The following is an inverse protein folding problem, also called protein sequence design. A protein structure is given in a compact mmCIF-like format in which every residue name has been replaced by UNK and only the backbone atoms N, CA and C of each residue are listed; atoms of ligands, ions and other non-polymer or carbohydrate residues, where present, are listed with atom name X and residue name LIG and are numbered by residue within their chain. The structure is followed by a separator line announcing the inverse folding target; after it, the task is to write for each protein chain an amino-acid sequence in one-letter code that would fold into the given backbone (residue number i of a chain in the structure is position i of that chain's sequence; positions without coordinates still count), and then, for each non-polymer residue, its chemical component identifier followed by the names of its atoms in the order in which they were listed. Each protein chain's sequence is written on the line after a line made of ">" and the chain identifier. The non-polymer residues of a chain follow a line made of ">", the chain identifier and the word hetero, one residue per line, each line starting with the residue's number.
data_IF_768028511710
#
_entry.id   IF_768028511710
#
_cell.length_a   1.000
_cell.length_b   1.000
_cell.length_c   1.000
_cell.angle_alpha   90.00
_cell.angle_beta   90.00
_cell.angle_gamma   90.00
#
_symmetry.space_group_name_H-M   'P 1'
#
loop_
_entity.id
_entity.type
_entity.pdbx_description
1 polymer ?
#
# COMPACT_ATOMS: atom_id res chain seq x y z
N UNK A 1 -16.25 -16.18 10.73
CA UNK A 1 -15.74 -16.38 10.58
C UNK A 1 -15.15 -15.81 10.55
N UNK A 2 -15.07 -15.27 10.42
CA UNK A 2 -14.83 -14.70 10.44
C UNK A 2 -13.92 -14.41 10.37
N UNK A 3 -13.68 -14.44 10.59
CA UNK A 3 -12.60 -13.71 10.44
C UNK A 3 -12.07 -13.46 10.06
N UNK A 4 -11.50 -13.06 9.57
CA UNK A 4 -10.84 -12.56 9.16
C UNK A 4 -9.86 -12.08 8.90
N UNK A 5 -10.44 -11.25 9.91
CA UNK A 5 -9.69 -10.08 9.22
C UNK A 5 -8.06 -9.96 9.56
N UNK A 6 -7.62 -10.77 10.00
CA UNK A 6 -5.82 -10.56 10.24
C UNK A 6 -5.96 -12.23 9.46
N UNK A 7 -6.04 -12.02 8.13
CA UNK A 7 -6.04 -13.04 7.63
C UNK A 7 -5.03 -13.57 7.72
N UNK A 8 -4.90 -15.01 7.32
CA UNK A 8 -3.31 -15.77 7.22
C UNK A 8 -3.68 -15.78 5.60
N UNK A 9 -4.67 -15.56 4.86
CA UNK A 9 -4.65 -15.77 3.54
C UNK A 9 -2.95 -15.24 3.04
N UNK A 10 -2.82 -15.82 2.21
CA UNK A 10 -1.41 -15.96 1.33
C UNK A 10 -2.04 -15.16 -0.51
N UNK A 11 -3.40 -14.51 -0.33
CA UNK A 11 -3.73 -14.43 -1.68
C UNK A 11 -4.39 -13.05 -0.83
N UNK A 12 -4.44 -12.05 -1.83
CA UNK A 12 -5.33 -11.04 -2.04
C UNK A 12 -6.78 -11.17 -1.73
N UNK A 13 -7.39 -10.15 -1.23
CA UNK A 13 -9.12 -10.61 -1.20
C UNK A 13 -9.59 -10.51 -2.49
N UNK A 14 -10.46 -11.75 -2.70
CA UNK A 14 -11.19 -11.42 -4.14
C UNK A 14 -11.87 -10.05 -4.42
N UNK A 15 -12.67 -10.01 -3.26
CA UNK A 15 -12.97 -8.51 -3.54
C UNK A 15 -12.66 -6.86 -4.11
N UNK A 16 -11.53 -7.46 -3.21
CA UNK A 16 -10.56 -6.18 -3.32
C UNK A 16 -9.66 -5.98 -4.99
N UNK A 17 -9.48 -7.59 -5.33
CA UNK A 17 -8.58 -7.88 -6.19
C UNK A 17 -8.93 -6.97 -7.93
N UNK A 18 -10.93 -7.84 -7.46
CA UNK A 18 -11.86 -7.43 -8.91
C UNK A 18 -11.81 -6.27 -8.81
N UNK A 19 -11.35 -5.41 -8.39
CA UNK A 19 -12.07 -3.91 -7.84
C UNK A 19 -10.80 -3.25 -8.92
N UNK A 20 -9.55 -4.11 -8.71
CA UNK A 20 -8.36 -3.37 -9.05
C UNK A 20 -8.33 -3.34 -11.19
N UNK A 21 -7.40 -2.11 -11.61
CA UNK A 21 -7.33 -1.91 -12.88
C UNK A 21 -6.39 -1.83 -12.86
N UNK A 22 -5.30 -3.17 -13.35
CA UNK A 22 -3.97 -3.12 -13.31
C UNK A 22 -3.04 -2.89 -14.49
N UNK A 23 -2.29 -2.00 -15.21
CA UNK A 23 -1.50 -2.23 -16.13
C UNK A 23 -0.99 -3.71 -16.61
N UNK A 24 -0.32 -3.55 -17.75
CA UNK A 24 0.06 -4.74 -18.38
C UNK A 24 0.92 -5.64 -17.97
N UNK A 25 1.52 -5.47 -16.82
CA UNK A 25 2.83 -6.14 -15.96
C UNK A 25 1.93 -6.22 -14.96
N UNK A 26 0.60 -6.21 -14.36
CA UNK A 26 0.03 -6.42 -13.57
C UNK A 26 0.17 -5.69 -12.37
N UNK A 27 0.84 -4.10 -12.67
CA UNK A 27 0.66 -3.56 -11.76
C UNK A 27 -0.46 -2.02 -11.38
N UNK A 28 -0.85 -1.88 -10.21
CA UNK A 28 -0.86 -0.17 -9.98
C UNK A 28 -0.70 0.83 -9.48
N UNK A 29 -0.30 1.68 -9.17
CA UNK A 29 -0.08 2.86 -8.97
C UNK A 29 -0.66 2.79 -7.31
N UNK A 30 0.05 3.76 -6.69
CA UNK A 30 0.08 3.77 -5.34
C UNK A 30 0.33 5.03 -5.07
N UNK A 31 -0.75 5.72 -4.53
CA UNK A 31 -0.25 7.31 -3.87
C UNK A 31 -0.43 7.26 -2.71
N UNK A 32 0.45 7.88 -1.77
CA UNK A 32 0.43 7.52 -0.32
C UNK A 32 0.61 9.19 -0.27
N UNK A 33 -0.62 9.49 0.49
CA UNK A 33 -1.02 10.93 1.21
C UNK A 33 -0.64 10.87 2.58
N UNK A 34 -0.44 12.26 3.10
CA UNK A 34 -0.56 12.85 4.16
C UNK A 34 -1.94 12.39 4.84
N UNK A 35 -2.18 11.58 5.91
CA UNK A 35 -3.69 11.77 6.43
C UNK A 35 -4.58 12.91 6.53
N UNK A 36 -3.91 14.11 6.90
CA UNK A 36 -4.98 14.77 7.47
C UNK A 36 -4.63 16.21 6.35
N UNK A 37 -3.44 16.61 5.79
CA UNK A 37 -3.94 17.57 4.27
C UNK A 37 -3.62 16.82 3.51
N UNK A 38 -3.89 15.51 2.92
CA UNK A 38 -3.64 14.69 1.39
C UNK A 38 -2.83 15.26 0.61
N UNK A 39 -1.41 15.86 1.54
CA UNK A 39 -0.38 15.99 0.72
C UNK A 39 0.38 15.12 0.55
N UNK A 40 1.03 14.76 -1.60
CA UNK A 40 1.08 13.47 -1.89
C UNK A 40 2.59 13.23 -1.02
N UNK A 41 2.98 12.14 -0.77
CA UNK A 41 3.90 12.29 0.47
C UNK A 41 5.46 11.29 -0.94
N UNK A 42 4.58 10.12 -1.64
CA UNK A 42 5.27 9.44 -2.69
C UNK A 42 4.11 8.92 -3.34
N UNK A 43 4.84 8.36 -4.88
CA UNK A 43 3.94 7.45 -5.51
C UNK A 43 4.77 6.01 -5.91
N UNK A 44 4.28 4.92 -5.76
CA UNK A 44 5.00 3.77 -6.52
C UNK A 44 3.89 2.73 -6.85
N UNK A 45 4.83 1.70 -6.93
CA UNK A 45 3.43 0.92 -7.60
C UNK A 45 3.65 -0.40 -6.79
N UNK A 46 2.43 -1.57 -6.72
CA UNK A 46 2.12 -2.51 -6.30
C UNK A 46 1.79 -3.52 -7.23
N UNK A 47 1.70 -4.37 -6.71
CA UNK A 47 1.27 -5.79 -7.83
C UNK A 47 0.36 -6.10 -6.32
N UNK A 48 -0.33 -7.25 -6.32
CA UNK A 48 -1.39 -8.01 -5.75
C UNK A 48 -0.91 -8.19 -4.38
N UNK A 49 0.39 -8.61 -4.47
CA UNK A 49 1.13 -9.15 -3.15
C UNK A 49 1.37 -7.79 -2.69
N UNK A 50 2.23 -6.70 -3.30
CA UNK A 50 2.36 -5.64 -2.20
C UNK A 50 1.14 -5.19 -1.86
N UNK A 51 -0.02 -4.75 -2.23
CA UNK A 51 -1.12 -4.71 -1.61
C UNK A 51 -1.55 -5.34 -0.80
N UNK A 52 -1.69 -6.62 -0.57
CA UNK A 52 -2.01 -7.70 0.44
C UNK A 52 -1.01 -7.57 1.37
N UNK A 53 0.22 -7.56 0.95
CA UNK A 53 0.93 -7.27 2.94
C UNK A 53 1.29 -5.53 3.16
N UNK A 54 0.48 -4.73 2.34
CA UNK A 54 0.34 -3.42 2.75
C UNK A 54 -0.86 -3.37 4.12
N UNK A 55 -1.94 -4.56 3.38
CA UNK A 55 -3.23 -4.15 3.82
C UNK A 55 -3.06 -5.55 5.12
N UNK A 56 -2.26 -5.97 5.44
CA UNK A 56 -2.32 -7.33 6.61
C UNK A 56 -1.50 -6.85 7.20
N UNK A 57 -0.05 -6.43 7.00
CA UNK A 57 0.96 -5.62 7.96
C UNK A 57 0.36 -4.25 8.48
N UNK A 58 -0.34 -3.41 7.73
CA UNK A 58 -0.33 -2.13 7.80
C UNK A 58 1.35 -1.28 7.54
N UNK A 59 1.93 -1.30 7.07
CA UNK A 59 2.65 -0.68 6.56
C UNK A 59 2.85 -1.01 5.04
N UNK A 60 3.08 0.15 4.10
CA UNK A 60 3.16 0.63 3.02
C UNK A 60 4.50 -0.28 2.16
N UNK A 61 3.89 -1.37 1.26
CA UNK A 61 5.11 -2.03 0.49
C UNK A 61 4.76 -2.25 -0.37
N UNK A 62 6.00 -1.85 -1.77
CA UNK A 62 5.86 -1.55 -3.17
C UNK A 62 6.32 -2.55 -3.52
N UNK A 63 6.31 -2.78 -5.21
CA UNK A 63 6.96 -3.53 -5.98
C UNK A 63 8.05 -2.79 -6.38
N UNK A 64 9.05 -2.97 -6.87
CA UNK A 64 10.42 -1.82 -7.52
C UNK A 64 10.28 -2.89 -9.03
N UNK A 65 10.07 -2.61 -9.74
CA UNK A 65 9.77 -2.83 -11.26
C UNK A 65 11.38 -3.36 -11.66
N UNK A 66 12.45 -2.45 -11.76
CA UNK A 66 13.72 -2.24 -11.77
C UNK A 66 14.65 -3.32 -11.38
N UNK A 67 14.01 -3.31 -9.75
CA UNK A 67 15.14 -4.26 -9.02
C UNK A 67 14.53 -5.62 -8.76
N UNK A 68 12.87 -5.84 -9.20
CA UNK A 68 12.21 -6.93 -9.03
C UNK A 68 11.77 -8.02 -7.93
N UNK A 69 11.73 -7.04 -6.62
CA UNK A 69 11.92 -7.07 -5.64
C UNK A 69 10.78 -5.94 -4.80
N UNK A 70 10.28 -6.75 -3.28
CA UNK A 70 9.36 -5.68 -2.31
C UNK A 70 10.55 -4.78 -1.93
N UNK A 71 9.83 -3.36 -1.60
CA UNK A 71 10.66 -2.56 -0.52
C UNK A 71 9.43 -2.33 0.10
N UNK A 72 10.00 -2.20 1.62
CA UNK A 72 8.63 -1.51 2.46
C UNK A 72 9.31 -0.25 3.03
N UNK A 73 7.87 0.63 2.82
CA UNK A 73 8.67 2.03 3.06
C UNK A 73 8.68 2.14 4.60
N UNK A 74 10.01 2.64 4.89
CA UNK A 74 10.83 2.87 6.02
C UNK A 74 11.29 2.53 6.56
N UNK A 75 11.74 1.17 5.75
CA UNK A 75 12.72 0.16 6.72
C UNK A 75 14.63 0.59 6.22
N UNK A 76 14.50 0.95 5.18
CA UNK A 76 15.68 2.17 5.16
C UNK A 76 16.01 3.34 5.81
N UNK A 77 14.63 4.22 5.53
CA UNK A 77 15.33 5.48 6.31
C UNK A 77 15.12 5.48 7.82
N UNK A 78 14.10 4.54 8.20
CA UNK A 78 14.11 4.47 9.51
C UNK A 78 13.12 4.90 9.81
N UNK A 79 12.04 5.97 9.39
CA UNK A 79 10.74 6.78 9.28
C UNK A 79 9.43 5.53 9.36
N UNK A 80 9.20 5.08 10.38
CA UNK A 80 7.89 3.92 10.25
C UNK A 80 6.69 4.55 10.04
N UNK A 81 6.06 3.95 9.18
CA UNK A 81 4.36 4.96 9.38
C UNK A 81 3.63 3.49 9.00
N UNK A 82 2.15 3.87 9.98
CA UNK A 82 1.12 3.12 9.69
C UNK A 82 0.05 3.33 8.60
N UNK A 83 -0.17 2.80 8.06
CA UNK A 83 -1.42 3.20 7.01
C UNK A 83 -2.58 3.57 7.68
N UNK A 84 -3.26 4.65 7.61
CA UNK A 84 -4.02 4.97 8.34
C UNK A 84 -5.63 4.83 7.50
N UNK A 85 -5.79 4.49 5.95
CA UNK A 85 -6.67 4.37 5.74
C UNK A 85 -6.11 3.84 4.05
N UNK A 86 -7.19 3.22 3.34
CA UNK A 86 -6.89 2.58 1.74
C UNK A 86 -8.24 3.07 1.28
N UNK A 87 -7.87 3.54 -0.36
CA UNK A 87 -8.91 3.45 -0.84
C UNK A 87 -8.99 3.22 -2.18
N UNK A 88 -9.36 2.68 -3.11
CA UNK A 88 -9.33 2.01 -4.18
C UNK A 88 -10.24 2.89 -5.28
N UNK A 89 -9.59 3.03 -6.30
CA UNK A 89 -10.01 4.14 -7.36
C UNK A 89 -9.78 3.59 -8.44
N UNK A 90 -10.39 2.42 -9.79
CA UNK A 90 -10.08 2.07 -10.77
C UNK A 90 -8.60 1.50 -11.09
N UNK A 91 -7.68 2.59 -11.55
CA UNK A 91 -6.55 2.24 -11.53
C UNK A 91 -5.68 3.25 -10.94
N UNK A 92 -5.94 3.51 -9.41
CA UNK A 92 -5.05 3.84 -8.73
C UNK A 92 -5.63 3.50 -6.96
N UNK A 93 -4.01 3.83 -6.45
CA UNK A 93 -4.62 3.29 -4.71
C UNK A 93 -4.25 4.17 -4.22
N UNK A 94 -4.72 4.61 -3.19
CA UNK A 94 -4.67 5.80 -2.23
C UNK A 94 -4.45 5.48 -0.94
N UNK A 95 -3.46 5.47 -0.45
CA UNK A 95 -3.04 5.37 1.04
C UNK A 95 -2.70 6.68 2.03
N UNK A 96 -3.51 7.00 3.21
CA UNK A 96 -3.17 7.64 3.80
C UNK A 96 -2.53 6.92 4.81
N UNK A 97 -1.43 7.72 5.42
CA UNK A 97 -0.77 7.95 6.69
C UNK A 97 -0.32 9.06 7.24
N UNK A 98 0.13 8.81 8.74
CA UNK A 98 0.53 10.53 9.30
C UNK A 98 2.12 10.80 8.77
N UNK A 99 2.13 11.42 8.78
CA UNK A 99 3.16 12.39 8.21
C UNK A 99 4.11 11.93 9.21
N UNK A 100 5.43 12.05 9.19
CA UNK A 100 6.10 11.89 10.00
C UNK A 100 6.79 12.83 10.69
N UNK A 101 6.02 14.23 11.58
CA UNK A 101 6.25 15.01 11.05
C UNK A 101 7.18 15.74 12.84
N UNK A 102 8.04 15.61 12.50
CA UNK A 102 8.59 15.78 13.61
C UNK A 102 8.53 17.12 14.52
N UNK A 103 7.92 17.03 15.55
CA UNK A 103 7.62 17.65 16.57
C UNK A 103 8.29 19.01 16.80
N UNK A 104 8.82 19.20 16.86
CA UNK A 104 10.00 20.05 17.17
C UNK A 104 10.54 20.03 18.03
#
# INVERSE_FOLDING_TARGET
>A
MTDTTYDNSTELDPRIAARLKRDAKGLVAAVIQQYDTREVLMVGYMNDEALRRTLTTGRVTFWSRSRQEYWRKGDTSGHVQYVKGVSLDLSLIHISEPTRRTPI
#
